data_IF_836383978334
#
_entry.id   IF_836383978334
#
_cell.length_a   1.000
_cell.length_b   1.000
_cell.length_c   1.000
_cell.angle_alpha   90.00
_cell.angle_beta   90.00
_cell.angle_gamma   90.00
#
_symmetry.space_group_name_H-M   'P 1'
#
loop_
_entity.id
_entity.type
_entity.pdbx_description
1 polymer ?
#
# COMPACT_ATOMS: atom_id res chain seq x y z
N UNK A 1 -40.02 -45.46 -13.91
CA UNK A 1 -39.93 -44.23 -13.42
C UNK A 1 -39.02 -43.58 -13.23
N UNK A 2 -37.68 -43.32 -13.43
CA UNK A 2 -37.00 -42.45 -12.82
C UNK A 2 -37.15 -41.12 -12.72
N UNK A 3 -37.40 -40.11 -11.48
CA UNK A 3 -37.35 -38.72 -11.83
C UNK A 3 -35.44 -38.52 -10.93
N UNK A 4 -34.93 -37.94 -11.80
CA UNK A 4 -33.36 -37.29 -11.36
C UNK A 4 -33.34 -36.45 -9.94
N UNK A 5 -32.39 -36.38 -9.47
CA UNK A 5 -32.21 -35.34 -8.51
C UNK A 5 -31.18 -34.34 -9.11
N UNK A 6 -31.22 -33.19 -9.45
CA UNK A 6 -30.47 -32.31 -9.97
C UNK A 6 -29.70 -31.70 -8.77
N UNK A 7 -28.26 -32.11 -8.91
CA UNK A 7 -27.26 -31.44 -8.03
C UNK A 7 -26.91 -30.19 -8.93
N UNK A 8 -27.43 -28.83 -8.27
CA UNK A 8 -26.89 -27.93 -8.82
C UNK A 8 -25.72 -27.08 -8.25
N UNK A 9 -24.51 -27.75 -8.65
CA UNK A 9 -23.33 -27.21 -8.32
C UNK A 9 -22.81 -26.14 -8.44
N UNK A 10 -22.80 -24.87 -7.88
CA UNK A 10 -22.98 -23.80 -7.99
C UNK A 10 -21.18 -23.66 -7.85
N UNK A 11 -20.44 -23.69 -8.85
CA UNK A 11 -19.03 -23.15 -9.03
C UNK A 11 -18.84 -21.99 -8.89
N UNK A 12 -17.87 -21.27 -8.13
CA UNK A 12 -18.38 -19.84 -7.76
C UNK A 12 -16.75 -19.63 -9.26
N UNK A 13 -17.20 -18.93 -9.49
CA UNK A 13 -16.10 -18.50 -10.66
C UNK A 13 -15.57 -17.42 -10.11
N UNK A 14 -14.61 -17.34 -9.53
CA UNK A 14 -13.90 -16.04 -9.54
C UNK A 14 -13.18 -15.32 -10.52
N UNK A 15 -13.75 -14.39 -11.01
CA UNK A 15 -13.32 -13.96 -11.75
C UNK A 15 -12.02 -13.10 -12.06
N UNK A 16 -10.67 -13.65 -11.89
CA UNK A 16 -9.14 -13.30 -12.34
C UNK A 16 -9.40 -13.00 -13.69
N UNK A 17 -9.18 -11.16 -14.29
CA UNK A 17 -8.78 -10.99 -15.09
C UNK A 17 -7.27 -11.40 -15.50
N UNK A 18 -6.76 -12.33 -16.50
CA UNK A 18 -6.13 -12.59 -17.41
C UNK A 18 -6.15 -11.35 -18.53
N UNK A 19 -4.91 -10.30 -18.22
CA UNK A 19 -5.16 -8.92 -19.25
C UNK A 19 -4.14 -9.53 -20.53
N UNK A 20 -3.88 -11.24 -20.52
CA UNK A 20 -3.04 -11.73 -22.07
C UNK A 20 -4.30 -12.69 -22.12
N UNK A 21 -4.58 -12.52 -24.00
CA UNK A 21 -5.50 -13.61 -24.69
C UNK A 21 -5.03 -15.37 -24.26
N UNK A 22 -5.39 -15.92 -24.68
CA UNK A 22 -5.14 -17.48 -24.11
C UNK A 22 -4.01 -17.70 -24.54
N UNK A 23 -3.18 -17.58 -24.70
CA UNK A 23 -2.16 -18.43 -25.73
C UNK A 23 -0.83 -18.11 -24.69
N UNK A 24 -0.67 -18.65 -23.32
CA UNK A 24 0.47 -18.58 -22.67
C UNK A 24 0.89 -19.96 -21.51
N UNK A 25 1.62 -20.54 -22.22
CA UNK A 25 1.96 -21.87 -21.45
C UNK A 25 3.29 -21.08 -20.33
N UNK A 26 2.80 -20.05 -19.69
CA UNK A 26 4.23 -19.26 -18.79
C UNK A 26 3.32 -19.70 -17.13
N UNK A 27 4.21 -19.38 -16.04
CA UNK A 27 3.76 -19.28 -14.76
C UNK A 27 2.78 -17.42 -14.51
N UNK A 28 1.98 -17.76 -14.02
CA UNK A 28 1.51 -16.50 -13.51
C UNK A 28 2.12 -15.88 -12.32
N UNK A 29 2.63 -14.73 -13.16
CA UNK A 29 3.64 -13.81 -11.95
C UNK A 29 3.02 -12.72 -11.46
N UNK A 30 2.02 -12.21 -11.57
CA UNK A 30 0.93 -11.21 -11.45
C UNK A 30 -0.62 -11.35 -11.97
N UNK A 31 -1.49 -10.55 -10.60
CA UNK A 31 -2.30 -10.99 -10.54
C UNK A 31 -3.28 -10.13 -9.61
N UNK A 32 -4.00 -9.50 -10.23
CA UNK A 32 -5.10 -8.46 -9.74
C UNK A 32 -6.79 -8.81 -9.81
N UNK A 33 -7.33 -8.50 -8.43
CA UNK A 33 -8.83 -9.34 -8.30
C UNK A 33 -9.42 -7.57 -7.99
N UNK A 34 -10.50 -8.25 -8.88
CA UNK A 34 -11.35 -6.90 -8.69
C UNK A 34 -12.34 -7.12 -7.52
N UNK A 35 -12.16 -7.78 -6.52
CA UNK A 35 -12.79 -8.04 -5.39
C UNK A 35 -12.50 -9.07 -4.31
N UNK A 36 -11.97 -8.59 -3.08
CA UNK A 36 -12.25 -9.83 -2.60
C UNK A 36 -13.60 -10.43 -1.52
N UNK A 37 -14.31 -10.38 -1.96
CA UNK A 37 -15.72 -10.76 -2.06
C UNK A 37 -15.99 -12.22 -2.62
N UNK A 38 -16.61 -13.38 -2.48
CA UNK A 38 -16.37 -14.52 -3.19
C UNK A 38 -18.13 -13.95 -4.18
N UNK A 39 -17.89 -13.80 -5.56
CA UNK A 39 -18.74 -13.64 -6.52
C UNK A 39 -18.97 -12.40 -7.55
N UNK A 40 -19.82 -12.28 -8.08
CA UNK A 40 -20.22 -11.17 -9.13
C UNK A 40 -20.73 -9.67 -8.34
N UNK A 41 -20.14 -9.94 -7.12
CA UNK A 41 -20.76 -8.85 -5.65
C UNK A 41 -19.94 -7.53 -6.50
N UNK A 42 -19.04 -7.38 -7.44
CA UNK A 42 -18.28 -5.69 -7.50
C UNK A 42 -18.90 -4.84 -8.13
N UNK A 43 -18.64 -3.62 -8.31
CA UNK A 43 -18.91 -2.67 -9.11
C UNK A 43 -18.17 -3.27 -10.64
N UNK A 44 -18.73 -2.69 -11.53
CA UNK A 44 -18.46 -2.72 -12.76
C UNK A 44 -16.87 -1.98 -12.89
N UNK A 45 -15.70 -2.53 -13.80
CA UNK A 45 -14.77 -1.66 -14.30
C UNK A 45 -14.70 -0.73 -14.68
N UNK A 46 -14.43 0.74 -14.43
CA UNK A 46 -14.38 1.42 -15.23
C UNK A 46 -12.76 1.80 -15.70
N UNK A 47 -12.40 2.54 -16.94
CA UNK A 47 -11.34 2.86 -17.75
C UNK A 47 -10.65 3.09 -16.33
N UNK A 48 -10.54 4.26 -15.43
CA UNK A 48 -9.66 4.78 -14.13
C UNK A 48 -9.61 3.37 -13.05
N UNK A 49 -10.21 2.48 -13.32
CA UNK A 49 -10.05 1.21 -12.57
C UNK A 49 -9.20 0.08 -12.89
N UNK A 50 -9.09 0.71 -14.31
CA UNK A 50 -7.92 -0.46 -14.85
C UNK A 50 -7.00 -0.14 -14.73
N UNK A 51 -6.89 1.47 -14.80
CA UNK A 51 -5.25 1.79 -14.81
C UNK A 51 -4.79 2.28 -13.68
N UNK A 52 -5.40 2.02 -12.67
CA UNK A 52 -5.05 1.40 -11.10
C UNK A 52 -4.69 -0.05 -10.94
N UNK A 53 -5.62 -1.30 -11.65
CA UNK A 53 -5.02 -2.40 -11.62
C UNK A 53 -3.86 -2.56 -12.27
N UNK A 54 -3.64 -1.81 -13.16
CA UNK A 54 -2.69 -2.07 -14.33
C UNK A 54 -1.29 -1.92 -13.25
N UNK A 55 -0.96 -0.52 -12.61
CA UNK A 55 -0.03 -0.03 -11.64
C UNK A 55 0.19 -1.34 -10.79
N UNK A 56 -0.53 -1.82 -10.03
CA UNK A 56 -0.55 -2.83 -9.30
C UNK A 56 0.38 -4.23 -10.16
N UNK A 57 -0.15 -4.31 -11.25
CA UNK A 57 0.62 -5.41 -11.89
C UNK A 57 1.78 -5.20 -12.69
N UNK A 58 2.09 -3.91 -13.26
CA UNK A 58 3.12 -3.48 -13.53
C UNK A 58 4.33 -3.81 -12.19
N UNK A 59 4.40 -3.34 -11.32
CA UNK A 59 4.94 -3.99 -10.11
C UNK A 59 5.03 -5.43 -9.79
N UNK A 60 3.74 -6.22 -9.71
CA UNK A 60 3.82 -7.39 -9.70
C UNK A 60 5.55 -7.68 -10.77
N UNK A 61 4.89 -7.63 -11.91
CA UNK A 61 5.94 -8.09 -13.38
C UNK A 61 7.80 -8.06 -13.29
N UNK A 62 7.69 -6.53 -12.15
CA UNK A 62 9.20 -6.61 -12.11
C UNK A 62 9.97 -7.22 -11.44
N UNK A 63 9.04 -8.61 -10.73
CA UNK A 63 9.47 -9.41 -9.89
C UNK A 63 9.79 -11.02 -11.31
N UNK A 64 9.27 -10.67 -12.26
CA UNK A 64 9.54 -11.94 -13.57
C UNK A 64 11.03 -11.46 -14.01
N UNK A 65 12.09 -9.99 -13.51
CA UNK A 65 12.97 -9.82 -14.14
C UNK A 65 14.02 -10.32 -13.01
N UNK A 66 14.09 -10.98 -11.89
CA UNK A 66 15.15 -10.81 -11.04
C UNK A 66 15.94 -11.52 -11.57
N UNK A 67 16.05 -12.94 -12.47
CA UNK A 67 17.10 -13.29 -12.57
C UNK A 67 18.24 -12.49 -13.55
N UNK A 68 17.56 -11.59 -13.95
CA UNK A 68 18.49 -11.30 -15.45
C UNK A 68 18.95 -10.04 -14.58
N UNK A 69 18.22 -8.91 -13.47
CA UNK A 69 18.59 -7.99 -12.66
C UNK A 69 19.62 -8.75 -12.14
N UNK A 70 19.92 -9.51 -11.02
CA UNK A 70 20.69 -10.36 -10.28
C UNK A 70 22.18 -10.19 -11.20
N UNK A 71 22.03 -10.61 -12.48
CA UNK A 71 23.32 -10.79 -13.68
C UNK A 71 24.09 -9.72 -13.26
N UNK A 72 23.79 -8.87 -13.49
CA UNK A 72 23.95 -7.17 -14.10
C UNK A 72 24.54 -6.81 -12.04
N UNK A 73 23.78 -6.64 -11.50
CA UNK A 73 23.90 -6.99 -9.72
C UNK A 73 25.30 -7.29 -9.50
N UNK A 74 25.30 -8.61 -9.52
CA UNK A 74 26.69 -9.12 -9.65
C UNK A 74 27.58 -8.66 -10.08
N UNK A 75 27.90 -8.51 -11.92
CA UNK A 75 28.93 -7.76 -12.48
C UNK A 75 29.19 -6.16 -12.15
N UNK A 76 27.84 -5.75 -10.98
CA UNK A 76 28.73 -4.60 -10.23
C UNK A 76 29.23 -4.49 -8.87
N UNK A 77 29.54 -5.37 -8.58
CA UNK A 77 29.65 -6.42 -7.28
C UNK A 77 29.11 -5.82 -6.16
N UNK A 78 27.56 -5.78 -6.41
CA UNK A 78 26.46 -6.63 -5.70
C UNK A 78 26.44 -7.42 -4.61
N UNK A 79 25.87 -7.92 -3.39
CA UNK A 79 25.67 -8.26 -2.68
C UNK A 79 24.95 -10.08 -3.84
N UNK A 80 25.20 -11.41 -3.55
CA UNK A 80 24.23 -11.90 -4.29
C UNK A 80 22.96 -12.16 -3.76
N UNK A 81 21.89 -12.10 -4.31
CA UNK A 81 20.25 -12.30 -3.82
C UNK A 81 20.15 -10.46 -4.27
N UNK A 82 20.40 -9.58 -4.02
CA UNK A 82 20.17 -8.25 -3.74
C UNK A 82 18.98 -7.42 -5.11
N UNK A 83 19.05 -8.09 -6.16
CA UNK A 83 18.10 -8.32 -6.81
C UNK A 83 17.18 -9.14 -6.53
N UNK A 84 17.11 -10.60 -6.05
CA UNK A 84 15.67 -11.38 -5.87
C UNK A 84 15.15 -10.48 -4.99
N UNK A 85 16.01 -10.18 -4.08
CA UNK A 85 15.13 -9.45 -2.33
C UNK A 85 14.97 -7.99 -3.27
N UNK A 86 15.04 -7.02 -4.15
CA UNK A 86 15.21 -5.76 -4.71
C UNK A 86 13.56 -5.80 -5.34
N UNK A 87 13.61 -6.89 -6.55
CA UNK A 87 12.51 -6.79 -6.87
C UNK A 87 11.61 -7.63 -6.66
N UNK A 88 11.64 -8.88 -5.97
CA UNK A 88 11.11 -9.26 -4.90
C UNK A 88 9.68 -8.54 -4.07
N UNK A 89 10.58 -7.31 -2.92
CA UNK A 89 9.88 -6.37 -2.71
C UNK A 89 9.49 -5.41 -3.36
N UNK A 90 9.42 -5.21 -4.80
CA UNK A 90 8.39 -4.58 -5.43
C UNK A 90 7.52 -5.65 -6.00
N UNK A 91 7.74 -6.51 -6.08
CA UNK A 91 6.28 -7.27 -6.61
C UNK A 91 5.57 -7.85 -5.36
N UNK A 92 6.09 -7.91 -4.17
CA UNK A 92 5.19 -7.53 -2.74
C UNK A 92 4.24 -6.55 -2.64
N UNK A 93 4.78 -5.41 -2.68
CA UNK A 93 4.52 -3.95 -3.11
C UNK A 93 3.31 -3.80 -4.11
N UNK A 94 3.47 -4.48 -5.69
CA UNK A 94 2.53 -4.12 -6.39
C UNK A 94 1.57 -5.41 -5.89
N UNK A 95 1.40 -6.41 -5.58
CA UNK A 95 0.08 -7.38 -4.48
C UNK A 95 -0.53 -6.53 -3.58
N UNK A 96 0.34 -6.14 -2.92
CA UNK A 96 -0.34 -5.04 -1.65
C UNK A 96 -0.95 -4.06 -2.27
N UNK A 97 -0.79 -3.27 -3.23
CA UNK A 97 -1.31 -2.21 -3.87
C UNK A 97 -2.76 -2.59 -4.98
N UNK A 98 -2.83 -3.95 -5.23
CA UNK A 98 -3.58 -4.81 -5.96
C UNK A 98 -5.26 -5.53 -5.26
N UNK A 99 -4.20 -5.58 -3.44
CA UNK A 99 -4.93 -6.20 -2.68
C UNK A 99 -5.80 -4.84 -2.01
N UNK A 100 -4.81 -3.57 -1.84
CA UNK A 100 -5.57 -2.17 -1.38
C UNK A 100 -7.00 -2.04 -2.24
N UNK A 101 -6.53 -2.07 -3.98
CA UNK A 101 -7.97 -1.86 -5.18
C UNK A 101 -9.09 -2.75 -4.28
N UNK A 102 -8.62 -3.94 -4.50
CA UNK A 102 -10.09 -4.53 -4.22
C UNK A 102 -10.98 -4.04 -3.27
N UNK A 103 -10.02 -3.93 -2.18
CA UNK A 103 -10.81 -3.83 -0.80
C UNK A 103 -11.38 -2.16 -1.01
N UNK A 104 -10.75 -1.70 -1.64
CA UNK A 104 -11.78 -0.08 -1.93
C UNK A 104 -12.68 -0.44 -2.85
N UNK A 105 -12.56 -1.35 -3.73
CA UNK A 105 -13.91 -1.29 -4.64
C UNK A 105 -15.38 -1.94 -3.53
N UNK A 106 -15.04 -3.13 -3.09
CA UNK A 106 -15.69 -3.71 -2.46
C UNK A 106 -16.23 -2.70 -1.08
N UNK A 107 -15.42 -1.54 -0.62
CA UNK A 107 -16.04 -0.63 0.26
C UNK A 107 -16.86 0.63 -0.23
N UNK A 108 -16.46 0.84 -1.54
CA UNK A 108 -17.34 1.43 -2.33
C UNK A 108 -18.60 0.72 -2.69
N UNK A 109 -18.90 -0.24 -2.48
CA UNK A 109 -20.17 -0.93 -3.01
C UNK A 109 -20.71 -0.49 -1.74
N UNK A 110 -20.11 -1.37 -0.64
CA UNK A 110 -21.19 -1.02 0.81
C UNK A 110 -21.48 0.33 1.00
N UNK A 111 -20.88 1.11 0.35
CA UNK A 111 -20.78 2.94 0.53
C UNK A 111 -22.36 3.02 -0.70
N UNK A 112 -22.48 2.52 -1.40
CA UNK A 112 -23.28 2.54 -2.69
C UNK A 112 -24.74 2.12 -2.03
N UNK A 113 -24.26 0.98 -1.23
CA UNK A 113 -25.40 -0.01 -1.17
C UNK A 113 -26.46 0.28 -0.42
N UNK A 114 -27.84 0.68 -0.58
CA UNK A 114 -28.84 1.48 0.21
C UNK A 114 -29.37 0.97 1.75
N UNK A 115 -29.33 2.25 2.26
CA UNK A 115 -29.42 1.99 3.85
C UNK A 115 -30.46 1.73 4.29
N UNK A 116 -30.93 0.66 4.80
CA UNK A 116 -32.28 0.60 5.76
C UNK A 116 -31.76 0.37 7.25
N UNK A 117 -32.97 0.95 7.83
CA UNK A 117 -32.69 1.43 9.21
C UNK A 117 -31.97 -0.01 10.25
N UNK A 118 -33.07 -0.93 9.87
CA UNK A 118 -32.57 -2.57 10.73
C UNK A 118 -31.08 -2.80 10.37
N UNK A 119 -30.53 -2.35 9.16
CA UNK A 119 -29.33 -3.02 9.14
C UNK A 119 -28.02 -2.07 8.63
N UNK A 120 -28.31 -1.07 9.09
CA UNK A 120 -27.66 -0.05 8.62
C UNK A 120 -26.17 -0.04 9.39
N UNK A 121 -26.13 -0.52 10.91
CA UNK A 121 -24.58 -0.53 11.64
C UNK A 121 -24.36 -1.75 10.87
N UNK A 122 -24.35 -2.34 10.25
CA UNK A 122 -24.38 -3.94 9.44
C UNK A 122 -23.42 -3.26 8.23
N UNK A 123 -23.74 -2.54 7.34
CA UNK A 123 -23.64 -1.74 6.56
C UNK A 123 -21.86 -0.92 6.53
N UNK A 124 -22.58 0.00 7.72
CA UNK A 124 -21.24 0.92 8.69
C UNK A 124 -19.78 -0.31 8.83
N UNK A 125 -20.34 -1.23 9.65
CA UNK A 125 -19.20 -1.98 10.37
C UNK A 125 -18.39 -2.35 9.23
N UNK A 126 -18.96 -3.33 7.92
CA UNK A 126 -18.83 -4.10 6.81
C UNK A 126 -17.74 -3.27 5.51
N UNK A 127 -18.64 -2.08 5.78
CA UNK A 127 -17.46 -1.14 4.66
C UNK A 127 -16.71 -0.49 5.76
N UNK A 128 -16.96 -0.58 6.87
CA UNK A 128 -15.73 0.34 7.58
C UNK A 128 -14.38 -0.74 7.58
N UNK A 129 -14.70 -2.15 7.66
CA UNK A 129 -13.76 -3.22 8.02
C UNK A 129 -12.75 -3.04 6.35
N UNK A 130 -14.03 -3.26 5.26
CA UNK A 130 -13.27 -3.08 4.05
C UNK A 130 -12.30 -2.06 3.85
N UNK A 131 -12.82 -1.10 3.87
CA UNK A 131 -12.27 0.28 4.06
C UNK A 131 -10.84 0.52 4.52
N UNK A 132 -11.02 0.19 5.63
CA UNK A 132 -9.97 0.18 6.86
C UNK A 132 -8.31 -0.96 6.38
N UNK A 133 -9.51 -2.03 6.19
CA UNK A 133 -8.23 -3.23 5.33
C UNK A 133 -7.51 -2.70 3.78
N UNK A 134 -8.36 -1.76 2.76
CA UNK A 134 -7.45 -1.09 1.79
C UNK A 134 -6.62 0.36 2.38
N UNK A 135 -6.57 0.61 3.57
CA UNK A 135 -5.77 1.77 4.20
C UNK A 135 -4.70 0.62 4.33
N UNK A 136 -5.08 -0.61 5.38
CA UNK A 136 -3.50 -1.66 5.47
C UNK A 136 -2.49 -1.49 4.57
N UNK A 137 -3.65 -2.31 3.76
CA UNK A 137 -2.32 -2.88 2.30
C UNK A 137 -2.21 -1.78 1.77
N UNK A 138 -2.42 -0.66 1.46
CA UNK A 138 -1.92 0.68 0.60
C UNK A 138 -0.88 1.50 1.59
N UNK A 139 -0.57 1.41 2.82
CA UNK A 139 0.28 1.74 4.22
C UNK A 139 1.55 0.39 3.93
N UNK A 140 1.08 -0.46 3.72
CA UNK A 140 2.50 -1.25 3.67
C UNK A 140 2.68 -1.11 2.12
N UNK A 141 2.27 -0.99 1.13
CA UNK A 141 2.50 -1.21 -0.07
C UNK A 141 3.45 0.23 -0.37
N UNK A 142 3.24 1.55 0.21
CA UNK A 142 3.68 2.66 0.75
C UNK A 142 5.16 2.32 1.45
N UNK A 143 5.07 1.72 2.45
CA UNK A 143 6.56 0.97 2.78
C UNK A 143 7.73 0.31 2.22
N UNK A 144 6.70 -0.54 1.30
CA UNK A 144 7.71 -1.18 0.43
C UNK A 144 8.09 -0.56 -0.54
N UNK A 145 7.37 0.03 -1.18
CA UNK A 145 8.15 1.06 -2.08
C UNK A 145 9.47 2.42 -1.86
N UNK A 146 9.24 2.96 -0.64
CA UNK A 146 9.67 3.50 -0.21
C UNK A 146 11.32 2.28 0.13
N UNK A 147 11.45 1.11 0.55
CA UNK A 147 12.37 0.54 0.67
C UNK A 147 13.18 0.07 -0.75
N UNK A 148 12.21 0.01 -1.74
CA UNK A 148 12.72 -0.26 -2.88
C UNK A 148 13.53 1.24 -3.56
N UNK A 149 12.97 2.14 -3.50
CA UNK A 149 13.64 3.59 -4.17
C UNK A 149 15.17 3.93 -3.26
N UNK A 150 14.91 3.30 -1.51
CA UNK A 150 15.61 3.83 -1.12
C UNK A 150 17.32 2.32 -1.33
N UNK A 151 17.05 1.72 -1.76
CA UNK A 151 18.03 0.33 -1.92
C UNK A 151 18.47 0.59 -3.75
N UNK A 152 17.74 1.45 -4.43
CA UNK A 152 18.54 1.50 -5.63
C UNK A 152 18.92 2.78 -5.78
N UNK A 153 18.55 4.13 -4.84
CA UNK A 153 19.81 4.78 -4.54
C UNK A 153 20.96 4.61 -4.17
N UNK A 154 20.85 3.57 -2.68
CA UNK A 154 21.84 3.45 -1.79
C UNK A 154 22.92 2.84 -3.01
N UNK A 155 22.68 1.72 -4.39
CA UNK A 155 23.65 1.13 -5.32
C UNK A 155 25.12 2.32 -5.18
N UNK A 156 24.23 3.28 -5.79
CA UNK A 156 24.97 4.43 -5.91
C UNK A 156 26.11 4.50 -4.97
N UNK A 157 27.61 4.76 -5.24
CA UNK A 157 28.69 4.60 -3.88
C UNK A 157 28.31 6.41 -3.10
N UNK A 158 28.79 6.96 -3.94
CA UNK A 158 28.18 8.74 -3.67
C UNK A 158 26.55 8.86 -1.92
N UNK A 159 26.13 8.08 -2.37
CA UNK A 159 25.13 8.08 -1.52
C UNK A 159 25.47 6.89 -0.35
N UNK A 160 26.45 6.47 -0.50
CA UNK A 160 26.51 5.82 1.19
C UNK A 160 26.31 6.35 2.37
N UNK A 161 26.35 7.77 2.29
CA UNK A 161 25.93 8.78 3.65
C UNK A 161 24.68 8.78 4.48
N UNK A 162 23.73 7.41 3.58
CA UNK A 162 22.60 7.33 3.76
C UNK A 162 22.34 6.35 4.92
N UNK A 163 23.50 5.61 4.81
CA UNK A 163 23.40 4.51 6.16
C UNK A 163 23.40 4.93 7.36
N UNK A 164 24.27 6.16 7.75
CA UNK A 164 24.15 6.53 9.04
C UNK A 164 22.89 7.41 9.36
N UNK A 165 22.27 7.72 8.49
CA UNK A 165 21.01 8.28 8.56
C UNK A 165 19.79 7.12 8.98
N UNK A 166 19.85 5.98 8.39
CA UNK A 166 19.05 5.09 8.21
C UNK A 166 19.64 3.57 9.25
N UNK A 167 20.25 4.08 9.93
CA UNK A 167 21.15 2.93 10.69
C UNK A 167 21.48 1.65 9.92
N UNK A 168 21.99 1.82 8.92
CA UNK A 168 22.23 0.63 7.79
C UNK A 168 23.92 0.48 7.88
N UNK A 169 24.04 -0.70 8.36
CA UNK A 169 25.60 -0.86 8.57
C UNK A 169 26.01 -1.61 7.14
N UNK A 170 26.07 -0.59 5.96
CA UNK A 170 26.43 -0.83 4.63
C UNK A 170 24.98 -1.08 3.75
N UNK A 171 25.12 -1.71 2.76
CA UNK A 171 24.03 -2.12 1.89
C UNK A 171 23.33 -3.04 2.23
N UNK A 172 21.88 -2.83 2.39
CA UNK A 172 21.05 -3.83 3.38
C UNK A 172 21.84 -5.28 2.91
N UNK A 173 21.58 -5.99 3.56
CA UNK A 173 21.57 -7.62 3.23
C UNK A 173 20.51 -7.73 2.81
N UNK A 174 20.71 -8.68 1.78
CA UNK A 174 19.21 -9.26 0.86
C UNK A 174 18.49 -9.98 1.86
N UNK A 175 16.88 -10.11 1.97
CA UNK A 175 16.32 -11.22 2.60
C UNK A 175 16.27 -10.59 4.42
N UNK A 176 16.83 -9.31 4.61
CA UNK A 176 17.09 -8.76 6.28
C UNK A 176 15.50 -8.67 6.65
N UNK A 177 15.48 -9.49 7.74
CA UNK A 177 14.26 -9.04 8.07
C UNK A 177 13.82 -8.59 9.38
N UNK A 178 14.76 -7.80 9.98
CA UNK A 178 15.32 -6.97 10.71
C UNK A 178 14.56 -5.77 10.65
N UNK A 179 14.45 -4.70 11.84
CA UNK A 179 13.53 -3.57 11.78
C UNK A 179 14.10 -2.83 11.02
N UNK A 180 15.31 -2.64 11.15
CA UNK A 180 16.61 -1.45 10.57
C UNK A 180 16.56 -2.10 8.91
N UNK A 181 16.15 -3.04 8.12
CA UNK A 181 15.91 -3.50 6.81
C UNK A 181 14.78 -2.81 6.33
N UNK A 182 13.72 -2.71 7.05
CA UNK A 182 12.28 -2.02 6.45
C UNK A 182 12.24 -0.96 6.80
N UNK A 183 12.32 -0.20 6.35
CA UNK A 183 11.89 1.80 6.46
C UNK A 183 10.58 1.62 6.18
N UNK A 184 9.95 2.64 7.05
CA UNK A 184 8.51 3.10 7.04
C UNK A 184 8.71 4.69 6.03
N UNK A 185 7.61 4.90 5.08
CA UNK A 185 7.23 5.97 4.49
C UNK A 185 7.03 6.80 5.33
N UNK A 186 7.88 7.83 5.59
CA UNK A 186 7.66 9.15 6.65
C UNK A 186 8.55 10.17 5.78
N UNK A 187 7.86 11.47 6.11
CA UNK A 187 8.89 12.57 5.76
C UNK A 187 10.76 12.70 5.81
N UNK A 188 10.60 11.91 6.66
CA UNK A 188 11.74 12.28 7.38
C UNK A 188 12.76 10.92 6.70
N UNK A 189 12.16 9.53 6.61
CA UNK A 189 12.55 8.83 5.70
C UNK A 189 12.95 9.30 4.70
N UNK A 190 12.64 9.81 3.50
CA UNK A 190 12.00 10.49 2.44
C UNK A 190 13.13 11.68 2.07
N UNK A 191 13.06 12.39 3.00
CA UNK A 191 14.63 13.66 3.24
C UNK A 191 15.60 12.82 3.17
N UNK A 192 16.06 12.09 4.05
CA UNK A 192 16.96 11.29 4.07
C UNK A 192 17.73 10.89 2.39
N UNK A 193 16.47 10.50 1.59
CA UNK A 193 16.90 9.27 0.50
C UNK A 193 16.91 10.71 -0.31
N UNK A 194 15.75 11.71 -0.53
CA UNK A 194 16.53 12.37 -1.35
C UNK A 194 17.51 13.33 -1.77
N UNK A 195 18.16 13.53 0.17
CA UNK A 195 19.28 14.17 0.29
C UNK A 195 20.69 13.54 -0.11
N UNK A 196 20.69 12.13 0.06
CA UNK A 196 21.58 11.01 -0.48
C UNK A 196 21.56 10.92 -1.98
N UNK A 197 20.57 10.88 -2.79
CA UNK A 197 20.01 10.83 -3.93
C UNK A 197 21.17 12.29 -4.81
N UNK A 198 20.42 13.42 -4.47
CA UNK A 198 21.15 14.56 -4.75
C UNK A 198 22.71 14.89 -4.76
N UNK A 199 23.36 13.80 -3.45
CA UNK A 199 24.86 14.01 -3.19
C UNK A 199 25.37 13.54 -4.85
N UNK A 200 25.03 12.11 -5.12
CA UNK A 200 25.11 11.21 -6.14
C UNK A 200 25.58 12.46 -7.56
N UNK A 201 24.92 13.43 -7.74
CA UNK A 201 25.30 13.99 -8.91
C UNK A 201 24.20 13.28 -10.14
N UNK A 202 23.35 12.91 -9.42
CA UNK A 202 22.60 11.90 -11.15
C UNK A 202 21.47 12.53 -10.41
N UNK A 203 20.82 13.08 -12.05
CA UNK A 203 19.54 13.77 -11.76
C UNK A 203 18.36 12.58 -11.70
N UNK A 204 18.25 11.74 -12.54
CA UNK A 204 17.29 10.13 -12.55
C UNK A 204 17.46 9.49 -11.18
N UNK A 205 18.35 9.94 -9.88
CA UNK A 205 18.13 9.35 -8.93
C UNK A 205 17.37 10.16 -7.81
N UNK A 206 17.66 11.70 -8.22
CA UNK A 206 16.58 12.35 -7.41
C UNK A 206 15.19 12.45 -7.84
N UNK A 207 15.34 12.45 -9.06
CA UNK A 207 13.66 12.00 -10.30
C UNK A 207 13.52 10.84 -9.50
N UNK A 208 13.74 9.97 -8.99
CA UNK A 208 13.27 8.78 -8.58
C UNK A 208 12.41 9.02 -7.28
N UNK A 209 13.17 9.96 -6.53
CA UNK A 209 12.48 9.94 -4.82
C UNK A 209 11.58 10.77 -4.87
N UNK A 210 11.30 11.88 -5.61
CA UNK A 210 10.30 12.89 -5.78
C UNK A 210 8.82 12.73 -5.74
N UNK A 211 8.11 11.65 -6.64
CA UNK A 211 7.43 10.83 -6.33
C UNK A 211 6.89 11.06 -4.70
N UNK A 212 7.85 10.14 -4.07
CA UNK A 212 7.70 9.81 -2.46
C UNK A 212 7.79 11.32 -1.41
N UNK A 213 8.08 12.48 -2.03
CA UNK A 213 8.47 13.38 -1.22
C UNK A 213 6.78 13.88 -1.69
N UNK A 214 6.83 14.27 -2.81
CA UNK A 214 4.91 14.85 -2.75
C UNK A 214 3.88 13.76 -2.14
N UNK A 215 4.49 12.51 -2.25
CA UNK A 215 3.45 11.92 -1.67
C UNK A 215 2.99 12.38 -0.15
N UNK A 216 4.42 12.13 0.37
CA UNK A 216 4.48 11.96 2.11
C UNK A 216 4.15 13.74 2.67
N UNK A 217 3.79 14.88 1.62
CA UNK A 217 3.45 16.43 1.84
C UNK A 217 1.71 16.45 1.54
N UNK A 218 1.07 14.82 0.87
CA UNK A 218 -0.29 15.44 0.44
C UNK A 218 -1.09 15.35 1.75
N UNK A 219 -2.08 15.79 1.55
CA UNK A 219 -3.08 15.74 2.84
C UNK A 219 -3.62 14.57 2.76
N UNK A 220 -4.28 13.82 1.09
CA UNK A 220 -5.11 12.63 1.61
C UNK A 220 -3.78 11.47 2.13
N UNK A 221 -2.88 11.45 1.97
CA UNK A 221 -1.94 10.19 2.28
C UNK A 221 -1.69 10.46 3.53
N UNK A 222 -1.38 11.77 4.08
CA UNK A 222 -1.50 11.81 5.60
C UNK A 222 -2.83 11.81 6.10
N UNK A 223 -3.88 11.69 5.86
CA UNK A 223 -5.08 11.30 6.37
C UNK A 223 -5.15 9.70 6.26
N UNK A 224 -5.34 9.08 5.20
CA UNK A 224 -4.67 7.60 5.70
C UNK A 224 -4.03 6.63 6.50
N UNK A 225 -2.85 7.53 6.46
CA UNK A 225 -1.67 7.18 7.15
C UNK A 225 -1.86 7.58 8.77
N UNK A 226 -2.57 8.52 9.17
CA UNK A 226 -3.18 8.99 10.60
C UNK A 226 -4.41 7.95 10.76
N UNK A 227 -5.49 7.83 9.88
CA UNK A 227 -6.25 6.55 10.21
C UNK A 227 -5.96 5.40 10.30
N UNK A 228 -4.53 4.27 9.81
CA UNK A 228 -4.03 3.68 10.17
C UNK A 228 -3.79 3.57 11.43
N UNK A 229 -2.60 4.56 11.92
CA UNK A 229 -1.93 4.30 13.15
C UNK A 229 -3.07 4.70 14.43
N UNK A 230 -3.78 5.02 13.77
CA UNK A 230 -5.19 4.91 15.31
C UNK A 230 -5.28 3.77 15.44
N UNK A 231 -5.77 3.15 14.50
CA UNK A 231 -5.81 0.85 14.48
C UNK A 231 -4.98 0.30 15.22
N UNK A 232 -3.30 1.06 15.32
CA UNK A 232 -2.14 0.04 15.17
C UNK A 232 -1.96 0.41 16.60
N UNK A 233 -1.54 1.74 17.15
CA UNK A 233 -1.12 2.50 18.43
C UNK A 233 -1.72 3.62 19.37
N UNK A 234 -3.16 3.41 19.13
CA UNK A 234 -4.69 4.09 19.75
C UNK A 234 -5.62 2.99 19.85
N UNK A 235 -6.26 3.67 20.43
CA UNK A 235 -7.54 2.93 20.59
C UNK A 235 -8.52 3.20 18.95
N UNK A 236 -8.67 2.11 18.32
CA UNK A 236 -9.34 1.91 17.27
C UNK A 236 -10.75 2.47 17.62
N UNK A 237 -11.24 3.99 16.99
CA UNK A 237 -12.60 4.16 17.09
C UNK A 237 -13.75 3.00 16.70
N UNK A 238 -14.61 2.89 17.36
CA UNK A 238 -15.58 1.87 17.12
C UNK A 238 -16.49 2.10 16.28
N UNK A 239 -17.57 1.45 15.36
CA UNK A 239 -18.17 1.50 14.34
C UNK A 239 -19.54 1.49 14.99
N UNK A 240 -20.12 1.91 16.31
CA UNK A 240 -21.59 1.82 16.56
C UNK A 240 -21.57 2.62 17.22
N UNK A 241 -22.47 3.56 17.27
CA UNK A 241 -23.18 4.53 18.29
C UNK A 241 -23.25 4.25 19.81
N UNK A 242 -22.18 5.14 20.65
CA UNK A 242 -22.86 4.91 22.04
C UNK A 242 -21.47 4.15 22.34
N UNK A 243 -20.54 3.61 21.56
CA UNK A 243 -18.95 3.19 21.94
C UNK A 243 -18.63 3.87 22.48
N UNK A 244 -17.78 3.48 23.42
CA UNK A 244 -16.04 4.15 24.65
C UNK A 244 -15.78 5.13 24.13
N UNK A 245 -15.81 6.09 24.40
CA UNK A 245 -15.19 7.67 23.97
C UNK A 245 -14.12 7.46 23.80
N UNK A 246 -13.66 8.16 23.03
CA UNK A 246 -12.08 8.40 22.27
C UNK A 246 -11.52 9.79 23.75
N UNK A 247 -11.60 10.03 24.15
CA UNK A 247 -10.98 11.00 25.05
C UNK A 247 -11.31 10.62 26.77
N UNK A 248 -10.10 11.40 27.38
CA UNK A 248 -10.09 11.20 28.52
C UNK A 248 -11.42 11.74 29.25
N UNK A 249 -12.26 10.96 29.98
CA UNK A 249 -13.49 11.00 30.96
C UNK A 249 -12.57 12.11 32.35
N UNK A 250 -11.63 11.94 32.82
CA UNK A 250 -11.06 12.68 33.19
C UNK A 250 -10.60 14.48 33.32
N UNK A 251 -11.39 15.40 33.64
CA UNK A 251 -10.70 16.79 33.28
C UNK A 251 -10.54 17.17 34.64
N UNK A 252 -8.81 17.89 34.88
CA UNK A 252 -8.72 18.30 35.82
C UNK A 252 -8.31 19.74 35.84
N UNK A 253 -8.70 19.87 37.11
CA UNK A 253 -8.68 21.31 37.16
C UNK A 253 -7.04 21.63 38.48
N UNK A 254 -6.54 21.79 37.71
CA UNK A 254 -5.23 22.67 38.12
C UNK A 254 -5.18 23.42 39.43
N UNK A 255 -5.44 24.48 39.02
CA UNK A 255 -6.05 25.20 39.83
C UNK A 255 -6.50 25.22 41.55
N UNK A 256 -7.89 24.49 41.38
CA UNK A 256 -8.90 23.76 42.17
C UNK A 256 -7.79 22.45 42.74
N UNK A 257 -7.20 21.52 42.25
CA UNK A 257 -6.27 21.01 42.39
C UNK A 257 -7.67 19.66 42.62
N UNK A 258 -8.50 19.55 41.98
CA UNK A 258 -9.62 18.74 41.90
C UNK A 258 -9.64 17.97 40.47
N UNK A 259 -9.79 16.60 40.53
CA UNK A 259 -10.15 15.87 39.31
C UNK A 259 -11.70 15.70 39.06
N UNK A 260 -12.46 15.81 38.33
CA UNK A 260 -13.36 15.70 37.87
C UNK A 260 -13.99 14.71 36.95
N UNK A 261 -14.51 13.52 36.86
CA UNK A 261 -14.99 12.44 36.18
C UNK A 261 -16.74 12.63 35.92
N UNK A 262 -16.97 12.63 34.49
CA UNK A 262 -17.77 13.08 33.90
C UNK A 262 -18.45 11.49 33.65
N UNK A 263 -19.44 11.26 34.15
CA UNK A 263 -19.91 9.62 34.33
C UNK A 263 -21.45 9.98 33.14
N UNK A 264 -21.61 9.43 32.43
CA UNK A 264 -22.84 8.80 31.34
C UNK A 264 -23.72 7.54 31.74
N UNK A 265 -24.82 7.48 31.54
CA UNK A 265 -25.42 5.99 31.72
C UNK A 265 -25.48 5.47 29.81
N UNK A 266 -25.20 6.28 28.75
CA UNK A 266 -25.26 6.08 27.58
C UNK A 266 -23.71 7.28 27.32
N UNK A 267 -22.98 6.53 25.92
CA UNK A 267 -21.85 7.29 25.36
C UNK A 267 -22.61 7.58 24.40
N UNK A 268 -22.13 9.22 24.28
CA UNK A 268 -22.09 10.33 23.12
C UNK A 268 -21.32 9.66 22.10
N UNK A 269 -20.38 8.84 21.81
CA UNK A 269 -19.58 8.82 20.82
C UNK A 269 -20.74 8.38 19.38
N UNK A 270 -20.03 9.43 18.40
CA UNK A 270 -20.54 9.11 17.14
C UNK A 270 -19.79 8.62 16.08
N UNK A 271 -19.77 7.61 15.61
CA UNK A 271 -18.66 6.67 15.12
C UNK A 271 -18.81 7.49 13.25
N UNK A 272 -16.93 7.86 13.09
CA UNK A 272 -16.73 8.29 11.80
C UNK A 272 -17.85 7.72 10.86
N UNK A 273 -18.22 8.45 9.59
CA UNK A 273 -19.38 8.22 8.51
C UNK A 273 -18.64 7.71 7.36
N UNK A 274 -18.96 6.25 7.26
CA UNK A 274 -18.77 5.74 6.06
C UNK A 274 -18.15 6.33 4.81
N UNK A 275 -18.94 6.61 4.50
CA UNK A 275 -19.03 7.64 3.23
C UNK A 275 -17.30 8.79 3.56
N UNK A 276 -17.50 9.14 4.39
CA UNK A 276 -16.21 10.27 4.88
C UNK A 276 -14.93 9.00 4.70
N UNK A 277 -14.89 7.67 5.40
CA UNK A 277 -13.88 6.79 5.44
C UNK A 277 -13.34 6.03 4.15
N UNK A 278 -14.64 5.75 3.39
CA UNK A 278 -14.53 5.21 2.08
C UNK A 278 -13.52 6.79 1.17
N UNK A 279 -14.32 8.02 1.08
CA UNK A 279 -13.77 8.89 0.26
C UNK A 279 -12.27 9.19 0.79
N UNK A 280 -11.73 9.25 2.09
CA UNK A 280 -10.29 9.46 2.48
C UNK A 280 -9.81 8.97 2.41
N UNK A 281 -9.95 6.74 2.68
CA UNK A 281 -9.40 5.78 1.82
C UNK A 281 -9.09 5.86 0.58
N UNK A 282 -10.17 6.54 -0.51
CA UNK A 282 -9.41 6.43 -2.29
C UNK A 282 -9.19 8.01 -2.16
N UNK A 283 -8.63 8.53 -1.93
CA UNK A 283 -8.10 9.81 -2.27
C UNK A 283 -6.23 9.15 -1.51
N UNK A 284 -6.37 8.59 -0.47
CA UNK A 284 -4.74 8.06 -0.08
C UNK A 284 -4.55 7.10 -0.84
N UNK A 285 -5.70 6.14 -1.18
CA UNK A 285 -4.89 5.11 -2.41
C UNK A 285 -4.26 5.68 -3.41
N UNK A 286 -5.31 6.71 -4.55
CA UNK A 286 -4.78 7.51 -5.31
C UNK A 286 -3.46 8.11 -5.69
N UNK A 287 -3.40 8.77 -4.49
CA UNK A 287 -2.24 9.72 -4.52
C UNK A 287 -1.12 8.17 -4.27
N UNK A 288 -1.39 7.77 -3.43
CA UNK A 288 -0.10 6.23 -3.78
C UNK A 288 -0.16 5.74 -4.96
N UNK A 289 -1.12 4.97 -5.69
CA UNK A 289 -0.98 4.55 -6.60
C UNK A 289 -0.38 5.67 -8.02
N UNK A 290 -0.68 6.54 -7.98
CA UNK A 290 0.09 7.94 -8.80
C UNK A 290 1.22 7.76 -8.79
N UNK A 291 1.91 8.29 -6.86
CA UNK A 291 3.32 7.88 -6.74
C UNK A 291 4.12 6.83 -7.31
N UNK A 292 3.69 5.54 -6.58
CA UNK A 292 3.93 4.15 -7.90
C UNK A 292 4.06 4.24 -9.09
N UNK A 293 3.27 4.91 -9.64
CA UNK A 293 3.40 4.77 -11.29
C UNK A 293 4.33 5.49 -11.68
N UNK A 294 4.42 6.90 -10.94
CA UNK A 294 5.54 8.00 -11.44
C UNK A 294 7.51 7.15 -11.21
N UNK A 295 7.72 6.14 -9.62
CA UNK A 295 8.39 5.75 -9.62
C UNK A 295 9.04 4.39 -10.61
N UNK A 296 7.62 3.70 -10.68
CA UNK A 296 8.01 2.51 -11.87
C UNK A 296 8.47 3.10 -13.31
N UNK A 297 7.78 4.39 -14.02
CA UNK A 297 8.31 5.01 -15.46
C UNK A 297 9.80 5.48 -15.28
N UNK A 298 10.13 5.63 -13.83
CA UNK A 298 11.52 6.35 -13.57
C UNK A 298 12.46 5.71 -13.42
N UNK A 299 12.10 4.21 -12.45
CA UNK A 299 12.82 2.99 -12.35
C UNK A 299 13.89 2.72 -13.00
N UNK A 300 13.95 2.60 -14.41
CA UNK A 300 14.86 1.91 -15.35
C UNK A 300 16.34 3.07 -15.25
N UNK A 301 16.31 4.34 -15.69
CA UNK A 301 16.90 5.14 -15.67
C UNK A 301 17.90 4.94 -14.19
N UNK A 302 16.71 5.75 -13.37
CA UNK A 302 17.80 5.57 -11.76
C UNK A 302 18.51 4.01 -11.54
N UNK A 303 18.20 3.08 -11.81
CA UNK A 303 19.19 1.70 -12.14
C UNK A 303 20.37 2.07 -12.57
N UNK A 304 20.19 2.55 -14.02
CA UNK A 304 21.53 3.00 -15.13
C UNK A 304 21.97 4.03 -14.22
N UNK A 305 21.48 5.43 -13.89
CA UNK A 305 22.23 5.78 -13.18
C UNK A 305 23.54 5.55 -11.76
N UNK A 306 22.59 4.70 -11.12
CA UNK A 306 22.92 3.80 -10.00
C UNK A 306 24.21 3.20 -10.66
N UNK A 307 24.40 2.47 -11.90
CA UNK A 307 25.16 1.94 -12.41
C UNK A 307 25.21 0.48 -12.93
N UNK A 308 23.38 0.27 -12.82
CA UNK A 308 23.31 -1.59 -13.09
C UNK A 308 22.37 -1.20 -14.39
N UNK A 309 22.75 -1.78 -15.48
CA UNK A 309 22.29 -1.23 -17.23
C UNK A 309 21.28 -2.45 -16.99
N UNK A 310 19.78 -2.77 -16.48
CA UNK A 310 18.89 -3.53 -16.73
C UNK A 310 18.33 -4.13 -17.25
N UNK A 311 17.81 -2.18 -18.24
CA UNK A 311 17.18 -2.48 -19.27
C UNK A 311 17.82 -1.54 -20.19
N UNK A 312 18.64 -1.97 -21.40
CA UNK A 312 19.27 -1.73 -22.84
C UNK A 312 18.02 -1.05 -23.18
N UNK A 313 17.80 -0.06 -23.85
CA UNK A 313 16.89 0.53 -24.58
C UNK A 313 17.41 0.12 -25.74
N UNK A 314 16.73 -0.55 -26.78
CA UNK A 314 16.95 -1.13 -28.11
C UNK A 314 17.89 0.37 -28.81
#
# INVERSE_FOLDING_TARGET
>A
MGLGIGCGGGVGRVTMFSMSEPESKGPVVAAVVGTLLPGDVGKPFTDADRIRAMVSHDWQMLGAQYEWAEIHGVSKGLPHGYFADLLGRAAAAGEQLGLAFAALRDAEVWRDTATEPATANHRNIAGRAVAEASGLWAVSAGHAVVNVVARVVRIHSKAAGLDVKLSWTGLPAPFDSGRLANLSLNPETVKYILAAARQTGKVALADLVEPLDDLVKSAAWAALAARRDAGYHRLRPQSIEGGVPSVNPWATDQAAGTLTLSVSTFSDYVPPVLEEVVTETHAGYEALSSAMRDVHDRLPEALRAAGVPIYRTP
#
